data_IF_595489695546
#
_entry.id   IF_595489695546
#
_cell.length_a   1.000
_cell.length_b   1.000
_cell.length_c   1.000
_cell.angle_alpha   90.00
_cell.angle_beta   90.00
_cell.angle_gamma   90.00
#
_symmetry.space_group_name_H-M   'P 1'
#
loop_
_entity.id
_entity.type
_entity.pdbx_description
1 polymer ?
#
# COMPACT_ATOMS: atom_id res chain seq x y z
N UNK A 1 11.59 8.44 -3.60
CA UNK A 1 9.66 8.87 -3.66
C UNK A 1 9.63 7.71 -2.93
N UNK A 2 8.51 7.61 -1.89
CA UNK A 2 8.04 6.31 -1.97
C UNK A 2 6.82 6.90 -1.73
N UNK A 3 5.73 6.19 -2.24
CA UNK A 3 4.22 6.46 -1.68
C UNK A 3 3.51 5.34 -1.30
N UNK A 4 2.57 5.47 -0.32
CA UNK A 4 2.25 4.39 0.45
C UNK A 4 0.65 5.08 -0.09
N UNK A 5 0.39 3.51 0.10
CA UNK A 5 -1.16 3.09 -0.39
C UNK A 5 -2.12 2.93 0.68
N UNK A 6 -3.35 3.48 1.14
CA UNK A 6 -4.36 2.81 2.13
C UNK A 6 -5.20 2.83 1.62
N UNK A 7 -6.40 1.78 2.43
CA UNK A 7 -7.83 2.02 1.73
C UNK A 7 -8.63 2.39 2.85
N UNK A 8 -10.01 2.77 3.19
CA UNK A 8 -10.90 3.08 3.37
C UNK A 8 -11.87 1.33 3.55
N UNK A 9 -11.36 0.55 2.80
CA UNK A 9 -12.47 -0.99 3.07
C UNK A 9 -11.14 -1.90 3.87
N UNK A 10 -9.75 -1.16 3.87
CA UNK A 10 -9.29 -2.59 4.34
C UNK A 10 -9.06 -1.83 6.20
N UNK A 11 -9.36 -2.57 6.81
CA UNK A 11 -8.84 -2.75 8.46
C UNK A 11 -7.85 -1.67 9.05
N UNK A 12 -6.79 -2.47 8.63
CA UNK A 12 -5.63 -2.23 8.64
C UNK A 12 -5.23 -0.72 8.49
N UNK A 13 -5.25 -0.70 7.14
CA UNK A 13 -5.23 0.75 6.38
C UNK A 13 -5.92 1.37 7.10
N UNK A 14 -7.56 1.85 7.36
CA UNK A 14 -8.21 2.56 8.19
C UNK A 14 -7.49 3.21 9.75
N UNK A 15 -7.16 1.91 10.07
CA UNK A 15 -6.60 2.31 11.68
C UNK A 15 -5.08 2.77 11.65
N UNK A 16 -4.50 2.83 10.89
CA UNK A 16 -3.14 2.81 10.41
C UNK A 16 -3.37 4.80 9.92
N UNK A 17 -4.01 4.62 9.07
CA UNK A 17 -3.96 5.72 8.16
C UNK A 17 -3.91 7.29 8.83
N UNK A 18 -4.74 7.46 10.00
CA UNK A 18 -4.35 8.90 10.66
C UNK A 18 -2.87 8.76 11.68
N UNK A 19 -2.68 7.66 11.76
CA UNK A 19 -1.27 7.60 12.50
C UNK A 19 -0.31 7.99 11.65
N UNK A 20 -0.55 7.84 10.24
CA UNK A 20 0.85 7.54 9.28
C UNK A 20 0.60 9.15 8.72
N UNK A 21 -0.61 9.55 8.65
CA UNK A 21 -0.29 11.39 8.81
C UNK A 21 0.20 12.03 9.86
N UNK A 22 -0.30 11.77 10.85
CA UNK A 22 0.61 11.91 11.91
C UNK A 22 2.46 11.89 12.17
N UNK A 23 2.42 10.62 12.63
CA UNK A 23 4.12 10.44 12.41
C UNK A 23 5.09 11.42 11.52
N UNK A 24 4.38 11.34 10.11
CA UNK A 24 4.64 11.76 8.96
C UNK A 24 4.72 13.18 8.87
N UNK A 25 3.77 13.76 9.31
CA UNK A 25 3.37 15.09 9.37
C UNK A 25 2.36 15.64 7.82
N UNK A 26 1.97 14.25 7.41
CA UNK A 26 1.79 14.85 5.41
C UNK A 26 0.53 15.85 5.93
N UNK A 27 0.36 16.41 4.93
CA UNK A 27 -0.40 17.26 4.42
C UNK A 27 -1.47 16.83 3.31
N UNK A 28 -2.56 17.23 3.38
CA UNK A 28 -3.68 16.99 2.20
C UNK A 28 -3.50 17.96 1.02
N UNK A 29 -2.68 17.38 0.08
CA UNK A 29 -2.41 18.53 -1.29
C UNK A 29 -3.98 17.96 -2.03
N UNK A 30 -4.59 16.69 -2.07
CA UNK A 30 -5.73 16.55 -3.24
C UNK A 30 -7.17 15.72 -2.07
N UNK A 31 -8.18 16.20 -2.21
CA UNK A 31 -9.05 15.59 -1.54
C UNK A 31 -10.25 15.29 -2.74
N UNK A 32 -10.55 14.07 -3.17
CA UNK A 32 -11.30 13.51 -4.25
C UNK A 32 -12.10 12.72 -4.36
N UNK A 33 -13.47 12.27 -4.14
CA UNK A 33 -14.75 11.58 -3.58
C UNK A 33 -13.79 9.95 -3.54
N UNK A 34 -12.87 9.47 -5.02
CA UNK A 34 -12.41 8.33 -5.14
C UNK A 34 -11.16 7.70 -4.06
N UNK A 35 -10.28 8.78 -4.11
CA UNK A 35 -9.49 8.95 -3.22
C UNK A 35 -8.73 10.60 -2.50
N UNK A 36 -7.80 10.29 -1.86
CA UNK A 36 -7.55 11.41 -0.69
C UNK A 36 -5.95 11.74 -1.03
N UNK A 37 -5.21 12.65 -1.44
CA UNK A 37 -3.83 12.38 -1.50
C UNK A 37 -2.80 13.20 -0.37
N UNK A 38 -2.12 12.46 0.40
CA UNK A 38 -1.60 13.84 1.60
C UNK A 38 0.17 13.62 0.62
N UNK A 39 0.91 14.79 1.12
CA UNK A 39 2.42 14.48 1.03
C UNK A 39 3.01 15.72 2.04
N UNK A 40 4.41 15.26 1.89
CA UNK A 40 5.36 16.34 2.96
C UNK A 40 6.57 15.44 2.20
N UNK A 41 7.37 16.88 1.22
CA UNK A 41 8.59 16.46 0.77
C UNK A 41 8.93 15.14 -0.27
N UNK A 42 9.67 14.25 -0.32
CA UNK A 42 9.27 13.14 -0.82
C UNK A 42 8.46 12.26 -0.49
N UNK A 43 8.05 12.26 0.30
CA UNK A 43 6.82 11.07 1.12
C UNK A 43 5.27 11.42 0.20
N UNK A 44 4.70 10.80 -0.08
CA UNK A 44 3.42 10.68 -0.27
C UNK A 44 2.55 9.90 0.12
N UNK A 45 1.18 10.05 0.29
CA UNK A 45 0.15 8.96 0.95
C UNK A 45 -0.72 9.10 0.14
N UNK A 46 -1.53 8.22 -0.80
CA UNK A 46 -2.72 7.51 -1.51
C UNK A 46 -3.55 7.15 -0.48
N UNK A 47 -4.92 7.39 -0.15
CA UNK A 47 -5.82 6.93 0.32
C UNK A 47 -6.86 6.52 -0.06
N UNK A 48 -7.57 5.54 -0.90
CA UNK A 48 -8.53 5.20 -1.62
C UNK A 48 -9.95 5.20 -0.69
N UNK A 49 -10.74 5.83 -1.15
CA UNK A 49 -12.16 5.79 -0.36
C UNK A 49 -13.08 4.72 -0.17
N UNK A 50 -13.16 4.18 -2.12
CA UNK A 50 -14.07 3.91 -2.70
C UNK A 50 -13.53 2.60 -3.14
N UNK A 51 -12.78 1.69 -2.78
CA UNK A 51 -12.01 0.49 -3.18
C UNK A 51 -11.11 -0.33 -2.12
N UNK A 52 -10.96 -2.06 -2.08
CA UNK A 52 -10.35 -2.62 -1.45
C UNK A 52 -9.00 -2.15 -2.22
N UNK A 53 -7.62 -2.90 -1.39
CA UNK A 53 -6.59 -1.87 -2.24
C UNK A 53 -6.11 -3.23 -3.37
N UNK A 54 -6.59 -4.59 -3.57
CA UNK A 54 -6.46 -5.17 -4.34
C UNK A 54 -6.85 -4.94 -5.37
N UNK A 55 -8.02 -4.23 -5.49
CA UNK A 55 -8.60 -3.29 -6.66
C UNK A 55 -7.96 -2.32 -7.16
N UNK A 56 -6.72 -1.74 -6.66
CA UNK A 56 -6.45 -0.18 -7.23
C UNK A 56 -4.93 -0.79 -8.14
N UNK A 57 -5.36 -1.34 -9.14
CA UNK A 57 -4.30 -1.71 -10.26
C UNK A 57 -4.19 -0.06 -11.04
N UNK A 58 -5.09 0.97 -10.67
CA UNK A 58 -4.87 2.19 -11.25
C UNK A 58 -3.88 3.22 -10.85
N UNK A 59 -3.18 2.60 -9.74
CA UNK A 59 -2.51 3.34 -8.63
C UNK A 59 -1.75 4.39 -10.03
N UNK A 60 -1.06 2.96 -10.29
CA UNK A 60 0.31 3.06 -10.96
C UNK A 60 -0.47 4.36 -12.42
N UNK A 61 -1.06 4.18 -12.59
CA UNK A 61 -1.81 5.82 -13.81
C UNK A 61 -1.55 6.70 -13.39
N UNK A 62 -2.07 6.56 -11.77
CA UNK A 62 -2.22 8.28 -11.16
C UNK A 62 -1.32 8.69 -10.52
N UNK A 63 -0.18 7.76 -10.71
CA UNK A 63 1.28 8.08 -10.03
C UNK A 63 1.87 8.34 -11.65
N UNK A 64 1.82 8.13 -12.59
CA UNK A 64 2.72 8.76 -13.94
C UNK A 64 1.87 10.24 -13.93
N UNK A 65 0.66 9.84 -14.01
CA UNK A 65 -0.60 11.41 -14.63
C UNK A 65 0.27 12.76 -13.92
N UNK A 66 0.04 12.62 -12.75
CA UNK A 66 0.86 13.63 -11.60
C UNK A 66 2.02 13.71 -11.42
N UNK A 67 3.03 12.67 -12.56
CA UNK A 67 4.48 13.13 -12.58
C UNK A 67 5.37 12.87 -10.94
N UNK A 68 4.64 11.74 -10.59
CA UNK A 68 5.13 11.72 -9.20
C UNK A 68 6.55 10.25 -9.68
N UNK A 69 7.64 10.88 -9.49
CA UNK A 69 9.11 9.57 -9.72
C UNK A 69 8.77 8.57 -8.91
N UNK A 70 7.86 7.83 -8.44
CA UNK A 70 7.66 6.70 -7.09
C UNK A 70 8.72 5.67 -7.60
N UNK A 71 9.64 5.39 -6.52
CA UNK A 71 10.64 4.45 -6.34
C UNK A 71 9.89 2.49 -5.74
N UNK A 72 8.76 3.41 -4.96
CA UNK A 72 8.78 1.91 -4.26
C UNK A 72 6.83 2.98 -3.70
N UNK A 73 6.09 1.61 -4.40
CA UNK A 73 4.65 1.65 -3.96
C UNK A 73 4.92 1.05 -2.55
N UNK A 74 4.27 0.95 -1.38
CA UNK A 74 4.11 0.84 -0.27
C UNK A 74 2.35 0.59 0.42
N UNK A 75 1.67 -0.48 0.29
CA UNK A 75 0.65 -0.88 0.44
C UNK A 75 0.69 -1.27 1.75
N UNK A 76 -0.11 -0.39 2.44
CA UNK A 76 -0.59 -1.01 4.25
C UNK A 76 -1.65 -1.60 4.30
N UNK A 77 -1.66 -2.99 4.25
CA UNK A 77 -2.85 -3.85 4.06
C UNK A 77 -2.82 -5.33 5.09
N UNK A 78 -4.26 -5.58 5.67
CA UNK A 78 -4.76 -6.73 6.13
C UNK A 78 -4.15 -7.83 5.73
N UNK A 79 -3.47 -8.81 6.79
CA UNK A 79 -3.80 -9.98 5.87
C UNK A 79 -4.96 -11.09 6.49
N UNK A 80 -5.60 -11.75 5.66
CA UNK A 80 -6.80 -12.51 6.11
C UNK A 80 -6.38 -13.55 6.02
N UNK A 81 -6.74 -14.86 6.66
CA UNK A 81 -6.47 -16.51 6.87
C UNK A 81 -7.36 -16.88 8.14
N UNK A 82 -7.69 -17.96 7.38
CA UNK A 82 -8.86 -19.28 7.67
C UNK A 82 -8.36 -19.41 9.24
N UNK A 83 -7.22 -19.80 9.65
CA UNK A 83 -6.80 -20.06 11.18
C UNK A 83 -5.70 -19.11 11.15
N UNK A 84 -6.58 -17.79 12.16
CA UNK A 84 -5.68 -16.50 12.61
C UNK A 84 -4.69 -17.02 13.60
N UNK A 85 -3.24 -16.16 12.98
CA UNK A 85 -2.24 -16.24 14.11
C UNK A 85 -1.48 -14.54 13.34
N UNK A 86 -1.29 -14.29 15.20
CA UNK A 86 -0.94 -12.36 14.96
C UNK A 86 0.75 -12.61 14.30
N UNK A 87 0.66 -12.12 13.29
CA UNK A 87 1.63 -11.93 12.40
C UNK A 87 1.87 -10.61 11.27
N UNK A 88 3.43 -10.77 11.53
CA UNK A 88 3.64 -9.54 10.76
C UNK A 88 3.96 -9.82 9.03
N UNK A 89 3.66 -9.48 8.16
CA UNK A 89 4.12 -10.28 6.68
C UNK A 89 4.16 -9.27 5.67
N UNK A 90 5.08 -9.50 4.44
CA UNK A 90 5.98 -8.51 3.91
C UNK A 90 5.49 -9.23 2.56
N UNK A 91 5.22 -9.12 1.33
CA UNK A 91 4.99 -9.68 -0.18
C UNK A 91 4.62 -8.99 -0.91
N UNK A 92 5.23 -8.98 -2.50
CA UNK A 92 4.61 -8.24 -3.81
C UNK A 92 3.45 -9.04 -4.27
N UNK A 93 2.46 -8.57 -5.12
CA UNK A 93 1.47 -8.56 -5.58
C UNK A 93 1.46 -9.21 -6.66
N UNK A 94 0.45 -10.67 -7.35
CA UNK A 94 1.01 -11.30 -8.73
C UNK A 94 0.09 -12.32 -8.50
N UNK A 95 -0.14 -12.90 -9.78
CA UNK A 95 -1.24 -14.14 -9.75
C UNK A 95 -0.15 -15.09 -10.49
N UNK A 96 0.55 -16.16 -10.41
CA UNK A 96 0.84 -17.33 -10.94
C UNK A 96 -0.11 -18.02 -11.94
N UNK A 97 -1.26 -18.24 -11.67
CA UNK A 97 -2.64 -18.51 -13.14
C UNK A 97 -3.67 -17.68 -13.09
N UNK A 98 -4.78 -18.37 -12.51
CA UNK A 98 -5.72 -17.06 -12.29
C UNK A 98 -5.89 -16.45 -11.57
N UNK A 99 -6.48 -15.01 -11.48
CA UNK A 99 -6.90 -13.81 -10.64
C UNK A 99 -7.95 -14.06 -10.05
N UNK A 100 -8.16 -14.88 -8.88
CA UNK A 100 -9.25 -14.52 -7.91
C UNK A 100 -9.28 -13.52 -6.71
N UNK A 101 -8.71 -12.89 -6.65
CA UNK A 101 -8.24 -11.60 -5.53
C UNK A 101 -7.65 -10.23 -6.40
N UNK A 102 -7.94 -9.82 -7.30
CA UNK A 102 -7.73 -8.73 -8.25
C UNK A 102 -6.15 -9.07 -8.87
N UNK A 103 -5.61 -7.87 -9.88
CA UNK A 103 -5.02 -7.69 -10.82
C UNK A 103 -5.06 -9.07 -12.01
N UNK A 104 -4.71 -8.90 -13.09
CA UNK A 104 -4.81 -10.08 -14.01
C UNK A 104 -3.70 -11.62 -13.90
N UNK A 105 -4.62 -12.68 -14.62
CA UNK A 105 -4.18 -13.55 -14.45
C UNK A 105 -2.50 -13.86 -14.99
N UNK A 106 -1.81 -14.24 -14.90
CA UNK A 106 -0.59 -14.85 -15.28
C UNK A 106 0.30 -13.60 -15.02
N UNK A 107 0.63 -12.35 -14.38
CA UNK A 107 0.87 -11.83 -14.39
C UNK A 107 1.64 -11.27 -12.70
N UNK A 108 2.68 -10.71 -12.87
CA UNK A 108 3.68 -10.07 -11.23
C UNK A 108 4.00 -9.20 -11.32
N UNK A 109 3.61 -8.31 -10.25
CA UNK A 109 4.02 -6.66 -10.09
C UNK A 109 5.31 -6.82 -9.58
N UNK A 110 5.82 -5.75 -10.19
CA UNK A 110 7.92 -5.58 -10.13
C UNK A 110 7.88 -5.73 -8.86
N UNK A 111 9.06 -6.51 -8.39
CA UNK A 111 9.25 -7.00 -7.09
C UNK A 111 10.16 -5.68 -6.84
N UNK A 112 10.87 -5.09 -5.17
CA UNK A 112 11.86 -4.54 -5.13
C UNK A 112 12.61 -5.32 -3.60
N UNK A 113 13.31 -6.47 -4.18
CA UNK A 113 13.53 -7.46 -2.88
C UNK A 113 14.46 -6.88 -2.05
N UNK A 114 15.11 -5.48 -2.36
CA UNK A 114 15.64 -4.85 -1.20
C UNK A 114 15.22 -4.36 0.46
N UNK A 115 13.64 -3.79 -0.43
CA UNK A 115 12.85 -2.82 0.36
C UNK A 115 11.86 -4.19 1.29
N UNK A 116 11.58 -5.24 0.76
CA UNK A 116 10.99 -6.22 1.15
C UNK A 116 11.68 -7.16 2.46
N UNK A 117 13.28 -7.06 1.70
CA UNK A 117 14.11 -7.86 2.87
C UNK A 117 14.17 -6.78 3.91
N UNK A 118 14.11 -5.53 3.61
CA UNK A 118 14.68 -4.67 5.26
C UNK A 118 13.20 -4.19 5.94
N UNK A 119 12.37 -4.27 5.23
CA UNK A 119 10.84 -4.20 5.75
C UNK A 119 10.76 -5.26 6.75
N UNK A 120 10.97 -6.73 6.62
CA UNK A 120 10.67 -7.95 7.00
C UNK A 120 12.34 -8.10 8.41
N UNK A 121 13.04 -7.37 8.03
CA UNK A 121 14.04 -7.52 9.40
C UNK A 121 13.99 -6.30 10.10
N UNK A 122 13.14 -5.16 9.91
CA UNK A 122 12.45 -4.03 10.84
C UNK A 122 11.72 -4.66 11.50
N UNK A 123 10.43 -5.25 11.25
CA UNK A 123 9.17 -6.05 11.65
C UNK A 123 9.33 -6.85 12.29
N UNK A 124 10.82 -7.89 12.44
CA UNK A 124 11.10 -9.26 13.38
C UNK A 124 11.84 -7.90 14.27
N UNK A 125 11.91 -6.83 14.98
CA UNK A 125 12.71 -6.38 16.00
C UNK A 125 11.19 -6.26 17.08
N UNK A 126 10.16 -6.02 16.30
CA UNK A 126 9.19 -6.09 17.06
C UNK A 126 8.20 -7.03 17.73
N UNK A 127 8.70 -8.31 16.38
CA UNK A 127 7.96 -9.65 17.11
C UNK A 127 9.05 -10.30 17.95
N UNK A 128 8.49 -9.99 19.57
CA UNK A 128 9.41 -10.84 20.50
C UNK A 128 9.00 -12.36 21.01
#
# INVERSE_FOLDING_TARGET
>A
MIIIVTSRQDEVSKRLHPKIIEELKLRIIEDKVRYQMYGLEDTYLIHFTDKDLIYTDEVEDLVERKKLNAKLLLYVSRHEMTNPKPMFTVHVSGNWGSSIFGGKPEEVSLSHPYATSQLFKVLNKYVV
#
